data_IF_140359503669
#
_entry.id   IF_140359503669
#
_cell.length_a   1.000
_cell.length_b   1.000
_cell.length_c   1.000
_cell.angle_alpha   90.00
_cell.angle_beta   90.00
_cell.angle_gamma   90.00
#
_symmetry.space_group_name_H-M   'P 1'
#
loop_
_entity.id
_entity.type
_entity.pdbx_description
1 polymer ?
#
# COMPACT_ATOMS: atom_id res chain seq x y z
N UNK A 1 -48.96 -75.61 -23.25
CA UNK A 1 -48.14 -74.92 -24.37
C UNK A 1 -48.11 -73.18 -24.34
N UNK A 2 -47.35 -72.78 -22.91
CA UNK A 2 -45.89 -71.68 -23.46
C UNK A 2 -46.50 -70.73 -24.26
N UNK A 3 -46.62 -69.29 -23.75
CA UNK A 3 -45.20 -68.38 -23.32
C UNK A 3 -46.32 -67.39 -24.18
N UNK A 4 -46.06 -65.73 -23.46
CA UNK A 4 -45.16 -65.26 -22.78
C UNK A 4 -45.74 -63.38 -22.08
N UNK A 5 -45.71 -63.09 -21.07
CA UNK A 5 -45.82 -61.72 -20.47
C UNK A 5 -44.72 -60.99 -21.66
N UNK A 6 -45.18 -60.11 -21.90
CA UNK A 6 -44.47 -58.80 -22.71
C UNK A 6 -44.82 -57.74 -21.31
N UNK A 7 -43.81 -57.39 -20.62
CA UNK A 7 -43.51 -56.58 -20.01
C UNK A 7 -43.04 -55.62 -20.81
N UNK A 8 -43.71 -54.31 -21.41
CA UNK A 8 -43.33 -53.22 -21.74
C UNK A 8 -42.43 -52.27 -20.92
N UNK A 9 -40.89 -52.18 -21.21
CA UNK A 9 -40.71 -51.53 -20.33
C UNK A 9 -40.16 -50.14 -20.62
N UNK A 10 -40.66 -50.02 -19.64
CA UNK A 10 -40.13 -47.73 -19.29
C UNK A 10 -38.62 -48.17 -19.41
N UNK A 11 -38.50 -47.13 -20.38
CA UNK A 11 -36.97 -46.75 -20.14
C UNK A 11 -37.10 -45.47 -19.04
N UNK A 12 -36.33 -45.45 -18.04
CA UNK A 12 -36.16 -44.46 -17.14
C UNK A 12 -34.70 -43.94 -17.79
N UNK A 13 -34.69 -42.73 -18.66
CA UNK A 13 -33.85 -42.07 -18.22
C UNK A 13 -33.76 -40.56 -17.83
N UNK A 14 -33.48 -40.82 -16.54
CA UNK A 14 -34.00 -39.77 -15.79
C UNK A 14 -32.92 -39.31 -14.39
N UNK A 15 -32.76 -40.45 -13.63
CA UNK A 15 -32.09 -40.02 -12.11
C UNK A 15 -30.52 -39.98 -12.18
N UNK A 16 -30.28 -40.82 -13.27
CA UNK A 16 -28.40 -40.92 -13.13
C UNK A 16 -28.29 -39.19 -14.21
N UNK A 17 -28.96 -38.98 -14.93
CA UNK A 17 -28.38 -37.50 -15.58
C UNK A 17 -29.11 -36.38 -14.45
N UNK A 18 -29.86 -35.99 -14.11
CA UNK A 18 -30.35 -35.24 -13.02
C UNK A 18 -29.42 -35.14 -11.30
N UNK A 19 -29.03 -36.39 -11.36
CA UNK A 19 -27.98 -36.53 -10.39
C UNK A 19 -26.51 -36.28 -10.37
N UNK A 20 -26.22 -36.69 -11.41
CA UNK A 20 -24.91 -35.79 -12.23
C UNK A 20 -24.54 -34.44 -12.09
N UNK A 21 -25.63 -33.97 -12.74
CA UNK A 21 -26.23 -32.62 -13.03
C UNK A 21 -26.02 -31.75 -11.64
N UNK A 22 -26.90 -32.03 -10.69
CA UNK A 22 -26.44 -31.57 -9.57
C UNK A 22 -25.67 -31.42 -8.62
N UNK A 23 -24.68 -32.89 -8.98
CA UNK A 23 -23.43 -33.21 -8.23
C UNK A 23 -22.59 -32.37 -8.66
N UNK A 24 -22.60 -32.01 -10.47
CA UNK A 24 -21.83 -30.71 -10.81
C UNK A 24 -22.35 -29.61 -10.25
N UNK A 25 -22.88 -28.86 -10.66
CA UNK A 25 -23.36 -27.44 -9.93
C UNK A 25 -22.68 -27.68 -8.60
N UNK A 26 -23.01 -28.63 -7.59
CA UNK A 26 -22.60 -28.18 -6.46
C UNK A 26 -20.90 -28.31 -6.36
N UNK A 27 -20.44 -29.14 -7.05
CA UNK A 27 -19.01 -28.88 -7.11
C UNK A 27 -18.60 -27.59 -7.74
N UNK A 28 -19.14 -26.91 -8.89
CA UNK A 28 -18.52 -25.63 -9.25
C UNK A 28 -19.01 -24.51 -8.05
N UNK A 29 -20.05 -24.65 -7.69
CA UNK A 29 -20.57 -23.48 -6.56
C UNK A 29 -19.47 -23.42 -5.32
N UNK A 30 -19.25 -25.03 -5.01
CA UNK A 30 -17.99 -24.98 -4.11
C UNK A 30 -16.87 -24.09 -4.41
N UNK A 31 -16.70 -24.34 -5.47
CA UNK A 31 -15.18 -23.91 -6.15
C UNK A 31 -15.61 -22.39 -6.19
N UNK A 32 -16.40 -21.50 -6.57
CA UNK A 32 -16.63 -19.96 -6.73
C UNK A 32 -16.72 -19.53 -5.48
N UNK A 33 -17.25 -20.24 -4.38
CA UNK A 33 -17.07 -19.49 -3.09
C UNK A 33 -16.01 -19.57 -2.62
N UNK A 34 -14.94 -20.76 -2.81
CA UNK A 34 -13.73 -20.96 -2.02
C UNK A 34 -12.40 -19.67 -2.92
N UNK A 35 -13.39 -19.53 -4.41
CA UNK A 35 -12.07 -18.41 -5.07
C UNK A 35 -12.80 -16.91 -4.38
N UNK A 36 -13.93 -17.08 -4.32
CA UNK A 36 -14.26 -14.93 -3.83
C UNK A 36 -13.63 -15.03 -2.37
N UNK A 37 -13.94 -15.95 -1.66
CA UNK A 37 -13.09 -15.97 -0.29
C UNK A 37 -11.91 -16.08 -0.03
N UNK A 38 -10.83 -15.92 -0.68
CA UNK A 38 -9.42 -15.91 -1.21
C UNK A 38 -9.66 -14.87 -1.48
N UNK A 39 -10.03 -14.66 -2.49
CA UNK A 39 -9.87 -12.95 -3.00
C UNK A 39 -10.24 -12.31 -2.20
N UNK A 40 -10.96 -11.96 -1.29
CA UNK A 40 -11.41 -11.22 -0.45
C UNK A 40 -10.51 -11.35 0.99
N UNK A 41 -10.00 -12.34 1.49
CA UNK A 41 -8.83 -12.80 2.14
C UNK A 41 -7.46 -12.04 1.73
N UNK A 42 -7.26 -11.88 0.38
CA UNK A 42 -6.06 -11.42 0.19
C UNK A 42 -6.61 -10.15 0.14
N UNK A 43 -7.59 -9.14 -0.16
CA UNK A 43 -7.58 -8.01 -0.48
C UNK A 43 -8.13 -7.40 1.02
N UNK A 44 -8.40 -8.03 2.25
CA UNK A 44 -8.43 -7.70 3.74
C UNK A 44 -6.97 -7.46 3.99
N UNK A 45 -6.36 -8.58 3.40
CA UNK A 45 -4.71 -8.61 4.04
C UNK A 45 -3.81 -7.54 3.68
N UNK A 46 -3.82 -7.24 2.45
CA UNK A 46 -3.33 -6.18 1.02
C UNK A 46 -3.48 -4.84 2.10
N UNK A 47 -5.65 -4.66 2.82
CA UNK A 47 -5.59 -3.79 3.23
C UNK A 47 -5.53 -3.02 4.27
N UNK A 48 -5.16 -4.12 5.07
CA UNK A 48 -4.13 -3.95 6.53
C UNK A 48 -3.02 -3.37 6.25
N UNK A 49 -1.91 -4.37 5.60
CA UNK A 49 -0.63 -3.79 4.91
C UNK A 49 -0.74 -2.29 4.70
N UNK A 50 -1.48 -1.80 3.85
CA UNK A 50 -0.97 -0.53 3.29
C UNK A 50 -1.83 0.60 4.67
N UNK A 51 -2.65 0.02 5.02
CA UNK A 51 -2.99 1.20 6.50
C UNK A 51 -1.84 0.60 7.77
N UNK A 52 -1.38 -0.43 7.63
CA UNK A 52 -0.40 0.28 8.70
C UNK A 52 0.73 0.91 8.03
N UNK A 53 0.58 0.91 7.18
CA UNK A 53 2.29 1.75 6.36
C UNK A 53 1.62 3.19 6.40
N UNK A 54 0.14 3.26 5.80
CA UNK A 54 -0.17 5.23 6.12
C UNK A 54 0.15 5.45 7.67
N UNK A 55 -0.45 4.77 8.50
CA UNK A 55 -0.26 5.38 10.17
C UNK A 55 1.20 5.30 10.30
N UNK A 56 1.94 4.49 9.92
CA UNK A 56 3.21 5.01 10.34
C UNK A 56 4.02 6.12 9.24
N UNK A 57 3.89 6.22 8.45
CA UNK A 57 4.40 7.42 7.88
C UNK A 57 3.46 8.73 7.59
N UNK A 58 2.47 8.52 8.37
CA UNK A 58 1.39 9.86 8.60
C UNK A 58 2.19 10.63 9.14
N UNK A 59 3.16 10.34 10.26
CA UNK A 59 3.91 11.32 11.17
C UNK A 59 4.98 12.02 10.67
N UNK A 60 5.21 11.00 9.66
CA UNK A 60 7.33 11.48 9.05
C UNK A 60 6.99 12.82 8.37
N UNK A 61 6.24 13.29 7.57
CA UNK A 61 5.82 14.57 6.74
C UNK A 61 5.83 15.45 7.36
N UNK A 62 4.80 15.68 8.29
CA UNK A 62 4.92 16.65 9.75
C UNK A 62 5.85 17.06 10.51
N UNK A 63 6.38 16.20 10.85
CA UNK A 63 7.22 16.32 11.91
C UNK A 63 9.11 17.09 10.96
N UNK A 64 8.97 16.39 10.21
CA UNK A 64 10.33 17.14 8.91
C UNK A 64 9.78 18.71 8.80
N UNK A 65 8.61 18.95 8.83
CA UNK A 65 8.01 20.07 8.37
C UNK A 65 8.18 21.16 9.76
N UNK A 66 7.52 20.44 10.95
CA UNK A 66 8.18 21.12 12.24
C UNK A 66 9.27 21.28 12.70
N UNK A 67 10.52 20.49 12.25
CA UNK A 67 11.43 20.04 12.66
C UNK A 67 12.44 21.58 11.17
N UNK A 68 11.92 21.30 10.16
CA UNK A 68 12.67 22.50 9.15
C UNK A 68 12.09 24.35 9.42
N UNK A 69 10.56 24.19 10.56
CA UNK A 69 10.20 25.28 10.87
C UNK A 69 10.74 25.95 11.70
N UNK A 70 11.15 24.95 13.17
CA UNK A 70 12.09 25.48 14.01
C UNK A 70 13.59 26.12 13.25
N UNK A 71 14.18 24.91 12.55
CA UNK A 71 15.42 25.28 11.89
C UNK A 71 15.41 26.46 11.77
N UNK A 72 14.25 26.58 11.00
CA UNK A 72 14.27 28.41 10.04
C UNK A 72 14.38 29.90 11.48
N UNK A 73 13.32 29.15 12.53
CA UNK A 73 13.28 30.51 13.69
C UNK A 73 14.37 30.14 14.05
N UNK A 74 15.15 28.97 14.71
CA UNK A 74 16.24 28.73 15.14
C UNK A 74 17.66 29.64 14.45
N UNK A 75 17.51 29.60 13.29
CA UNK A 75 18.76 30.49 12.54
C UNK A 75 18.51 31.82 12.16
N UNK A 76 17.28 32.48 12.64
CA UNK A 76 17.54 33.66 12.51
C UNK A 76 17.45 34.75 14.05
N UNK A 77 17.47 33.75 15.18
CA UNK A 77 17.57 34.42 17.11
C UNK A 77 18.94 33.76 16.91
N UNK A 78 19.69 33.02 16.78
CA UNK A 78 20.85 32.52 16.81
C UNK A 78 21.45 32.30 16.02
N UNK A 79 21.92 33.67 15.37
CA UNK A 79 22.12 33.65 14.04
C UNK A 79 24.05 33.58 14.21
N UNK A 80 24.53 32.75 13.47
CA UNK A 80 25.82 32.19 13.53
C UNK A 80 26.34 32.73 11.87
N UNK A 81 27.29 33.70 12.30
CA UNK A 81 27.91 34.71 10.72
C UNK A 81 28.56 33.51 9.99
N UNK A 82 29.27 32.29 10.06
CA UNK A 82 29.81 31.18 10.14
C UNK A 82 29.05 30.25 8.81
N UNK A 83 27.56 30.33 9.05
CA UNK A 83 26.50 29.47 8.58
C UNK A 83 25.64 30.49 7.85
N UNK A 84 24.99 31.51 8.69
CA UNK A 84 24.12 32.05 7.78
C UNK A 84 23.03 32.40 8.06
N UNK A 85 22.11 32.12 7.72
CA UNK A 85 20.18 32.16 7.92
C UNK A 85 20.15 31.20 7.34
N UNK A 86 19.18 30.50 7.82
CA UNK A 86 19.33 29.39 7.20
C UNK A 86 17.90 29.39 6.15
N UNK A 87 17.68 29.13 5.43
CA UNK A 87 16.74 29.02 3.92
C UNK A 87 16.52 28.31 3.23
N UNK A 88 15.30 28.05 3.31
CA UNK A 88 14.64 26.44 2.58
C UNK A 88 15.07 26.73 0.55
N UNK A 89 16.18 25.61 0.28
CA UNK A 89 16.08 25.68 -1.15
C UNK A 89 14.91 25.65 -1.44
N UNK A 90 14.55 26.49 -3.08
CA UNK A 90 13.44 26.00 -3.96
C UNK A 90 13.50 24.03 -4.71
N UNK A 91 14.55 22.98 -4.35
CA UNK A 91 14.51 22.01 -4.69
C UNK A 91 14.67 21.33 -3.21
N UNK A 92 14.31 22.10 -1.81
CA UNK A 92 14.46 21.24 -0.89
C UNK A 92 12.64 21.23 -1.05
N UNK A 93 11.99 22.50 -1.10
CA UNK A 93 10.69 22.68 -0.75
C UNK A 93 9.89 21.85 -2.32
N UNK A 94 10.48 21.47 -3.37
CA UNK A 94 10.20 20.49 -4.24
C UNK A 94 9.99 19.25 -3.70
N UNK A 95 11.54 18.71 -3.20
CA UNK A 95 11.23 17.57 -2.04
C UNK A 95 10.17 17.19 -1.02
N UNK A 96 9.96 18.20 -0.12
CA UNK A 96 8.63 18.21 0.92
C UNK A 96 7.41 18.20 -0.12
N UNK A 97 7.40 18.76 -0.92
CA UNK A 97 6.30 18.75 -2.17
C UNK A 97 5.71 17.10 -2.53
N UNK A 98 7.13 16.37 -2.72
CA UNK A 98 6.84 14.98 -2.78
C UNK A 98 6.93 14.35 -1.96
N UNK A 99 7.23 14.30 -0.63
CA UNK A 99 6.76 13.72 0.28
C UNK A 99 5.69 14.27 1.27
N UNK A 100 4.63 14.83 0.43
CA UNK A 100 3.32 15.26 0.62
C UNK A 100 2.65 14.48 -0.40
N UNK A 101 3.17 14.19 -1.52
CA UNK A 101 2.11 13.44 -2.48
C UNK A 101 2.19 12.09 -2.58
N UNK A 102 3.62 11.71 -1.52
CA UNK A 102 3.40 10.29 -1.26
C UNK A 102 2.51 9.79 0.05
N UNK A 103 2.43 11.06 0.65
CA UNK A 103 1.47 10.28 1.99
C UNK A 103 0.03 10.65 1.47
N UNK A 104 -0.47 11.82 0.60
CA UNK A 104 -1.62 11.59 -0.17
C UNK A 104 -1.86 10.72 -0.97
N UNK A 105 -0.63 10.13 -1.80
CA UNK A 105 -1.20 8.89 -2.41
C UNK A 105 -1.07 7.18 -1.57
N UNK A 106 -1.06 7.05 -0.48
CA UNK A 106 -0.89 6.17 0.46
C UNK A 106 -2.01 5.46 1.00
N UNK A 107 -2.98 6.99 1.16
CA UNK A 107 -3.96 6.92 1.79
C UNK A 107 -5.23 6.82 0.68
N UNK A 108 -4.94 7.81 -0.58
CA UNK A 108 -5.70 7.06 -1.81
C UNK A 108 -5.88 5.79 -1.81
N UNK A 109 -4.12 5.42 -2.18
CA UNK A 109 -4.74 3.59 -2.54
C UNK A 109 -5.13 2.82 -1.66
N UNK A 110 -5.06 3.41 -0.19
CA UNK A 110 -6.20 2.75 1.13
C UNK A 110 -7.68 2.26 0.96
N UNK A 111 -8.04 3.55 0.07
CA UNK A 111 -9.44 3.94 -0.04
C UNK A 111 -10.15 3.34 -1.39
N UNK A 112 -8.66 3.04 -1.98
CA UNK A 112 -9.07 2.24 -3.47
C UNK A 112 -9.21 1.08 -3.26
N UNK A 113 -7.86 0.30 -2.24
CA UNK A 113 -8.22 -1.50 -1.80
C UNK A 113 -9.46 -1.80 -1.29
N UNK A 114 -9.93 -0.75 -0.56
CA UNK A 114 -11.35 -0.97 0.12
C UNK A 114 -12.48 -1.01 -0.79
N UNK A 115 -12.66 -0.02 -1.51
CA UNK A 115 -13.36 0.01 -2.53
C UNK A 115 -13.40 -1.50 -3.45
N UNK A 116 -12.42 -2.23 -3.41
CA UNK A 116 -12.49 -3.68 -4.08
C UNK A 116 -13.26 -4.73 -3.20
N UNK A 117 -13.41 -4.40 -2.53
CA UNK A 117 -14.57 -5.47 -1.43
C UNK A 117 -15.91 -5.20 -1.43
N UNK A 118 -16.40 -3.70 -2.20
CA UNK A 118 -17.21 -3.48 -2.14
C UNK A 118 -18.00 -4.28 -3.06
N UNK A 119 -17.34 -4.35 -4.75
CA UNK A 119 -17.45 -5.68 -5.86
C UNK A 119 -17.31 -6.66 -5.40
N UNK A 120 -16.88 -7.44 -4.28
CA UNK A 120 -16.71 -8.86 -3.86
C UNK A 120 -18.11 -9.02 -3.06
N UNK A 121 -18.30 -8.46 -2.12
CA UNK A 121 -19.61 -8.06 -1.51
C UNK A 121 -20.92 -8.15 -1.93
N UNK A 122 -20.80 -6.89 -3.39
CA UNK A 122 -21.80 -7.36 -4.06
C UNK A 122 -21.99 -8.45 -4.71
N UNK A 123 -20.95 -9.35 -5.29
CA UNK A 123 -21.23 -10.24 -6.11
C UNK A 123 -21.30 -11.60 -4.84
N UNK A 124 -20.78 -11.56 -3.87
CA UNK A 124 -21.20 -12.17 -2.88
C UNK A 124 -22.92 -12.29 -2.79
N UNK A 125 -23.46 -11.27 -2.79
CA UNK A 125 -24.71 -10.66 -2.59
C UNK A 125 -25.29 -11.45 -3.71
N UNK A 126 -24.92 -11.46 -4.94
CA UNK A 126 -26.18 -12.34 -5.89
C UNK A 126 -26.13 -13.57 -6.06
N UNK A 127 -24.82 -13.83 -5.38
CA UNK A 127 -23.86 -15.77 -5.26
C UNK A 127 -24.91 -16.42 -4.02
N UNK A 128 -25.22 -15.94 -3.44
CA UNK A 128 -26.12 -15.79 -2.22
C UNK A 128 -27.76 -15.61 -2.05
N UNK A 129 -28.29 -15.03 -3.01
CA UNK A 129 -29.44 -14.77 -3.57
C UNK A 129 -30.27 -15.68 -3.88
N UNK A 130 -31.22 -16.21 -3.45
CA UNK A 130 -32.05 -17.76 -3.36
C UNK A 130 -32.32 -18.01 -4.76
N UNK A 131 -32.47 -17.23 -5.92
CA UNK A 131 -32.66 -17.50 -7.19
C UNK A 131 -31.68 -17.59 -8.12
N UNK A 132 -30.43 -18.77 -7.57
CA UNK A 132 -29.16 -18.67 -8.88
C UNK A 132 -29.71 -19.18 -9.98
N UNK A 133 -30.79 -20.04 -9.96
CA UNK A 133 -31.69 -20.85 -11.08
C UNK A 133 -31.67 -19.83 -12.54
N UNK A 134 -31.99 -18.90 -11.87
CA UNK A 134 -32.08 -17.54 -13.14
C UNK A 134 -31.65 -16.65 -13.81
N UNK A 135 -31.26 -17.27 -14.95
CA UNK A 135 -30.06 -16.84 -15.67
C UNK A 135 -29.38 -15.65 -15.39
N UNK A 136 -29.77 -14.41 -14.93
CA UNK A 136 -29.62 -13.39 -15.29
C UNK A 136 -28.96 -12.77 -13.37
N UNK A 137 -29.47 -13.29 -12.73
CA UNK A 137 -28.70 -13.23 -11.40
C UNK A 137 -27.04 -14.05 -11.11
N UNK A 138 -27.03 -14.99 -12.18
CA UNK A 138 -26.17 -15.76 -12.40
C UNK A 138 -25.17 -14.93 -12.92
N UNK A 139 -25.45 -14.82 -14.10
CA UNK A 139 -24.94 -13.63 -15.34
C UNK A 139 -23.96 -12.40 -14.34
N UNK A 140 -24.93 -11.69 -13.36
CA UNK A 140 -24.24 -10.16 -12.66
C UNK A 140 -23.84 -10.36 -11.51
N UNK A 141 -23.69 -11.54 -11.15
CA UNK A 141 -22.39 -12.38 -10.40
C UNK A 141 -21.16 -12.68 -10.94
N UNK A 142 -21.19 -13.47 -12.22
CA UNK A 142 -19.98 -13.65 -12.96
C UNK A 142 -19.38 -11.72 -13.61
N UNK A 143 -20.07 -10.95 -13.79
CA UNK A 143 -19.87 -9.23 -14.37
C UNK A 143 -18.83 -8.83 -13.06
N UNK A 144 -20.08 -8.76 -11.81
CA UNK A 144 -19.33 -8.21 -10.79
C UNK A 144 -17.95 -8.87 -10.07
N UNK A 145 -17.75 -9.93 -10.54
CA UNK A 145 -16.84 -10.82 -10.07
C UNK A 145 -15.40 -10.34 -11.20
N UNK A 146 -15.49 -10.83 -12.13
CA UNK A 146 -14.31 -10.08 -13.72
C UNK A 146 -14.27 -8.73 -13.38
N UNK A 147 -15.58 -7.77 -13.14
CA UNK A 147 -14.66 -6.09 -12.76
C UNK A 147 -13.99 -6.25 -11.41
N UNK A 148 -14.40 -6.68 -10.71
CA UNK A 148 -13.64 -7.21 -9.23
C UNK A 148 -11.91 -7.32 -9.65
N UNK A 149 -12.07 -8.38 -10.07
CA UNK A 149 -10.74 -9.37 -10.04
C UNK A 149 -9.45 -7.81 -11.33
N UNK A 150 -10.48 -7.39 -12.28
CA UNK A 150 -9.68 -6.48 -13.46
C UNK A 150 -9.84 -5.37 -12.66
N UNK A 151 -10.06 -4.67 -11.20
CA UNK A 151 -10.25 -3.62 -10.56
C UNK A 151 -8.95 -3.79 -10.21
N UNK A 152 -8.79 -5.28 -8.97
CA UNK A 152 -7.41 -5.05 -8.28
C UNK A 152 -6.18 -5.54 -8.85
N UNK A 153 -6.45 -6.05 -10.07
CA UNK A 153 -4.89 -6.43 -11.04
C UNK A 153 -4.42 -4.28 -11.64
N UNK A 154 -5.56 -3.78 -12.31
CA UNK A 154 -5.25 -2.79 -12.40
C UNK A 154 -5.06 -1.62 -11.37
N UNK A 155 -5.36 -1.66 -9.80
CA UNK A 155 -4.71 -1.51 -8.81
C UNK A 155 -3.54 -1.51 -8.44
N UNK A 156 -3.26 -2.95 -8.51
CA UNK A 156 -1.85 -3.49 -8.16
C UNK A 156 -0.53 -2.76 -9.09
N UNK A 157 -0.78 -2.63 -10.65
CA UNK A 157 -0.82 -2.01 -11.68
C UNK A 157 0.31 -0.91 -11.53
N UNK A 158 -1.09 -0.01 -10.83
CA UNK A 158 -0.76 1.54 -10.61
C UNK A 158 -0.11 1.48 -9.45
N UNK A 159 -0.42 0.70 -8.53
CA UNK A 159 0.39 1.12 -7.01
C UNK A 159 1.72 1.00 -7.21
N UNK A 160 2.06 -0.35 -8.18
CA UNK A 160 3.23 -0.65 -8.58
C UNK A 160 4.35 0.29 -9.03
N UNK A 161 3.73 0.85 -10.09
CA UNK A 161 4.04 2.27 -11.03
C UNK A 161 4.27 3.25 -9.97
N UNK A 162 3.14 3.57 -9.61
CA UNK A 162 3.28 5.14 -8.59
C UNK A 162 4.28 4.77 -7.49
N UNK A 163 4.20 4.37 -6.74
CA UNK A 163 4.91 3.81 -5.72
C UNK A 163 6.85 3.64 -5.65
N UNK A 164 6.84 2.65 -6.66
CA UNK A 164 8.07 2.44 -6.92
C UNK A 164 9.39 3.68 -6.78
N UNK A 165 9.18 4.60 -7.63
CA UNK A 165 9.91 5.74 -8.19
C UNK A 165 10.55 6.41 -6.81
N UNK A 166 9.32 6.67 -5.84
CA UNK A 166 9.30 6.95 -4.00
C UNK A 166 9.59 6.39 -3.24
N UNK A 167 10.09 5.16 -3.15
CA UNK A 167 10.27 4.47 -2.56
C UNK A 167 12.25 4.25 -2.69
N UNK A 168 13.03 4.52 -3.32
CA UNK A 168 14.42 4.89 -3.81
C UNK A 168 14.63 6.35 -3.30
N UNK A 169 13.83 7.24 -4.21
CA UNK A 169 13.82 8.60 -4.06
C UNK A 169 14.00 9.48 -3.18
N UNK A 170 12.65 9.54 -2.45
CA UNK A 170 12.07 9.89 -1.04
C UNK A 170 13.33 10.03 0.20
N UNK A 171 13.81 8.77 0.68
CA UNK A 171 14.94 8.38 1.74
C UNK A 171 16.39 9.43 1.49
N UNK A 172 16.48 9.21 0.00
CA UNK A 172 17.79 10.13 -0.27
C UNK A 172 17.67 11.16 -0.14
N UNK A 173 16.77 11.95 -0.72
CA UNK A 173 16.30 13.26 -0.96
C UNK A 173 16.16 14.05 0.87
N UNK A 174 15.78 12.87 1.41
CA UNK A 174 14.85 13.59 3.17
C UNK A 174 16.59 13.60 3.68
N UNK A 175 17.68 12.55 3.49
CA UNK A 175 18.92 12.60 3.83
C UNK A 175 19.55 14.03 3.23
N UNK A 176 19.58 14.10 2.24
CA UNK A 176 20.02 15.41 2.16
C UNK A 176 19.36 16.82 2.80
N UNK A 177 18.41 16.92 2.43
CA UNK A 177 17.77 17.80 3.15
C UNK A 177 17.85 18.12 4.53
N UNK A 178 18.00 17.12 5.50
CA UNK A 178 18.70 17.03 7.10
C UNK A 178 19.73 17.35 6.76
N UNK A 179 20.80 16.85 5.95
CA UNK A 179 22.23 17.42 6.31
C UNK A 179 22.85 18.81 6.03
N UNK A 180 21.77 19.43 5.50
CA UNK A 180 21.32 20.80 5.51
C UNK A 180 21.08 21.50 6.32
N UNK A 181 20.04 20.89 6.83
CA UNK A 181 19.19 21.89 8.16
C UNK A 181 20.04 21.48 9.47
N UNK A 182 20.73 20.03 9.74
CA UNK A 182 21.01 19.81 11.14
C UNK A 182 22.44 20.63 11.55
N UNK A 183 23.12 21.51 10.82
CA UNK A 183 23.68 22.45 11.62
C UNK A 183 23.32 23.60 12.21
N UNK A 184 22.47 23.62 11.88
CA UNK A 184 21.63 25.13 12.37
C UNK A 184 20.70 24.28 13.00
N UNK A 185 20.33 23.13 13.65
CA UNK A 185 19.35 22.81 14.97
C UNK A 185 19.83 21.07 15.07
N UNK A 186 21.05 21.18 16.10
CA UNK A 186 21.70 20.05 16.06
C UNK A 186 20.82 19.32 16.94
N UNK A 187 20.22 20.34 18.20
CA UNK A 187 19.42 19.55 19.17
C UNK A 187 17.59 18.94 19.24
N UNK A 188 17.41 19.71 17.53
CA UNK A 188 15.96 19.36 17.35
C UNK A 188 16.19 17.96 16.62
N UNK A 189 17.39 17.27 16.14
CA UNK A 189 17.13 15.97 15.70
C UNK A 189 17.08 14.88 16.43
N UNK A 190 17.67 14.64 17.72
CA UNK A 190 17.26 13.99 19.40
C UNK A 190 15.74 13.65 19.35
N UNK A 191 15.06 15.07 19.48
CA UNK A 191 13.31 15.09 19.14
C UNK A 191 13.25 14.10 18.28
N UNK A 192 13.53 14.30 17.10
CA UNK A 192 12.91 13.32 15.78
C UNK A 192 13.08 11.72 16.34
N UNK A 193 14.41 11.73 16.20
CA UNK A 193 14.83 10.27 16.71
C UNK A 193 13.76 9.77 18.11
N UNK A 194 13.40 10.22 19.24
CA UNK A 194 12.54 9.88 20.09
C UNK A 194 11.33 9.44 20.20
N UNK A 195 10.85 10.35 18.75
CA UNK A 195 9.48 10.63 18.70
C UNK A 195 9.29 9.24 17.23
N UNK A 196 10.37 9.04 16.31
CA UNK A 196 10.45 7.66 15.44
C UNK A 196 11.08 6.76 15.70
N UNK A 197 11.27 6.21 17.36
CA UNK A 197 12.28 5.77 17.91
C UNK A 197 13.97 4.99 16.77
N UNK A 198 14.15 5.88 16.06
CA UNK A 198 15.02 5.60 15.19
C UNK A 198 16.42 6.34 15.71
N UNK A 199 17.19 5.79 15.07
CA UNK A 199 18.46 6.51 15.35
C UNK A 199 19.03 7.07 13.52
N UNK A 200 19.21 8.19 13.62
CA UNK A 200 19.87 8.41 11.98
C UNK A 200 21.08 7.98 12.05
N UNK A 201 21.80 8.10 10.51
CA UNK A 201 22.79 7.83 10.09
C UNK A 201 23.96 7.83 10.56
N UNK A 202 25.10 7.41 10.84
CA UNK A 202 26.48 8.00 11.74
C UNK A 202 27.11 8.98 10.66
N UNK A 203 26.53 8.87 9.06
CA UNK A 203 27.22 9.72 8.24
C UNK A 203 26.88 11.26 8.33
N UNK A 204 25.03 11.21 9.08
CA UNK A 204 24.45 12.85 9.53
C UNK A 204 25.69 13.48 10.53
N UNK A 205 25.34 12.53 11.55
CA UNK A 205 26.20 12.27 13.01
C UNK A 205 27.92 13.51 12.58
N UNK A 206 28.44 12.33 11.29
CA UNK A 206 30.03 13.28 11.21
C UNK A 206 29.76 14.41 10.32
N UNK A 207 28.69 14.60 9.39
CA UNK A 207 28.85 15.66 8.71
C UNK A 207 28.53 17.21 9.81
N UNK A 208 27.51 16.54 10.86
CA UNK A 208 27.55 17.78 11.78
C UNK A 208 29.07 18.11 12.89
N UNK A 209 29.84 16.79 12.98
CA UNK A 209 30.94 17.04 13.58
C UNK A 209 31.68 17.76 12.56
N UNK A 210 31.77 17.33 11.05
CA UNK A 210 32.86 18.08 10.30
C UNK A 210 32.81 19.79 10.14
N UNK A 211 31.32 20.22 10.36
CA UNK A 211 30.80 21.50 10.26
C UNK A 211 31.12 22.29 11.72
N UNK A 212 30.54 21.44 12.45
CA UNK A 212 31.57 21.65 14.15
C UNK A 212 32.90 22.49 14.72
N UNK A 213 33.75 21.64 13.30
CA UNK A 213 35.01 21.83 13.67
C UNK A 213 35.94 22.04 12.21
N UNK A 214 35.53 23.50 11.67
CA UNK A 214 36.08 23.68 10.11
C UNK A 214 37.63 23.32 10.06
N UNK A 215 38.30 22.80 11.21
CA UNK A 215 40.06 22.93 11.30
C UNK A 215 40.39 21.52 10.89
N UNK A 216 39.45 20.59 11.02
CA UNK A 216 39.20 18.79 10.48
C UNK A 216 39.50 18.73 8.81
N UNK A 217 40.12 19.52 7.99
CA UNK A 217 40.21 19.30 6.61
C UNK A 217 41.25 17.70 6.64
N UNK A 218 40.43 17.07 5.97
CA UNK A 218 41.08 15.30 5.72
C UNK A 218 42.24 14.92 6.43
N UNK A 219 41.50 13.46 7.08
CA UNK A 219 42.02 12.21 6.69
C UNK A 219 41.20 11.69 5.40
N UNK A 220 41.89 11.30 4.49
CA UNK A 220 41.76 10.29 3.29
C UNK A 220 42.37 9.31 4.18
N UNK A 221 41.42 8.45 4.44
CA UNK A 221 42.60 7.05 4.99
C UNK A 221 42.38 6.14 3.40
N UNK A 222 43.28 6.35 2.94
CA UNK A 222 44.10 5.69 1.52
C UNK A 222 44.87 4.19 1.98
N UNK A 223 44.25 2.94 1.76
CA UNK A 223 45.07 1.79 1.62
C UNK A 223 44.75 1.20 3.26
N UNK A 224 44.52 -0.26 3.22
CA UNK A 224 44.43 -1.30 2.64
C UNK A 224 42.99 -2.23 1.95
#
# INVERSE_FOLDING_TARGET
MLSAYECQSTTIPSINTQKKENNSNNNRDCVCIFILGILTLAVIFSSICIFKYALRDKFVYDELVDYLDKTVSISKINFNPTLGIYELRPNEMEILGEQRKYKSLIWTFFFVDISSLIFFGVSAFFFFSVQQSKGIIRALFWIFSIFGFLYCLIELGVFTILISPFSTRLPNATIALLDHAIPYNPGGLAQIESRFNCIFDQNLYDTFKRHSNPKVRFYIFKEF
#
